data_IF_856950825904
#
_entry.id   IF_856950825904
#
_cell.length_a   1.000
_cell.length_b   1.000
_cell.length_c   1.000
_cell.angle_alpha   90.00
_cell.angle_beta   90.00
_cell.angle_gamma   90.00
#
_symmetry.space_group_name_H-M   'P 1'
#
loop_
_entity.id
_entity.type
_entity.pdbx_description
1 polymer ?
#
# COMPACT_ATOMS: atom_id res chain seq x y z
N UNK A 1 12.03 0.21 10.30
CA UNK A 1 11.37 0.75 9.59
C UNK A 1 10.17 0.36 8.51
N UNK A 2 11.32 -0.27 7.75
CA UNK A 2 10.87 -0.85 6.74
C UNK A 2 9.82 -1.95 6.66
N UNK A 3 10.43 -2.88 7.71
CA UNK A 3 9.12 -4.29 7.89
C UNK A 3 7.64 -2.98 8.67
N UNK A 4 7.56 -2.82 8.82
CA UNK A 4 6.10 -1.87 9.18
C UNK A 4 5.80 -1.56 7.67
N UNK A 5 6.21 -1.24 7.04
CA UNK A 5 5.91 -0.54 5.42
C UNK A 5 5.51 -1.68 4.89
N UNK A 6 6.55 -3.05 4.90
CA UNK A 6 6.00 -4.30 4.39
C UNK A 6 4.90 -4.83 4.93
N UNK A 7 4.28 -4.78 5.94
CA UNK A 7 3.18 -5.30 6.43
C UNK A 7 2.11 -4.83 5.73
N UNK A 8 1.99 -3.35 6.23
CA UNK A 8 0.65 -2.33 5.95
C UNK A 8 0.30 -2.35 4.35
N UNK A 9 1.34 -2.81 3.83
CA UNK A 9 1.29 -2.61 2.04
C UNK A 9 0.90 -3.99 2.02
N UNK A 10 1.20 -4.96 2.56
CA UNK A 10 0.68 -6.48 2.03
C UNK A 10 -0.87 -6.86 2.72
N UNK A 11 -0.72 -6.15 3.62
CA UNK A 11 -2.35 -5.99 4.39
C UNK A 11 -3.62 -5.03 3.41
N UNK A 12 -3.01 -3.78 2.92
CA UNK A 12 -3.55 -2.76 1.82
C UNK A 12 -3.88 -4.19 0.56
N UNK A 13 -3.12 -4.67 0.18
CA UNK A 13 -3.06 -5.10 -1.33
C UNK A 13 -3.91 -6.51 -1.14
N UNK A 14 -3.82 -7.42 0.28
CA UNK A 14 -4.46 -8.63 0.81
C UNK A 14 -6.38 -8.18 0.47
N UNK A 15 -6.30 -7.60 1.69
CA UNK A 15 -7.21 -6.77 2.43
C UNK A 15 -8.23 -5.77 1.79
N UNK A 16 -7.86 -5.11 1.09
CA UNK A 16 -8.80 -3.66 -0.02
C UNK A 16 -8.38 -4.20 -1.28
N UNK A 17 -7.29 -3.98 -2.03
CA UNK A 17 -7.17 -4.34 -3.38
C UNK A 17 -7.91 -5.74 -3.87
N UNK A 18 -7.10 -6.85 -3.19
CA UNK A 18 -7.52 -8.15 -4.08
C UNK A 18 -8.88 -8.38 -4.14
N UNK A 19 -9.48 -8.20 -2.34
CA UNK A 19 -10.50 -7.73 -1.58
C UNK A 19 -12.02 -7.23 -2.76
N UNK A 20 -11.51 -6.35 -3.35
CA UNK A 20 -12.39 -5.53 -4.05
C UNK A 20 -12.07 -6.04 -5.82
N UNK A 21 -11.59 -7.06 -6.29
CA UNK A 21 -11.82 -7.24 -7.70
C UNK A 21 -10.44 -7.79 -8.12
N UNK A 22 -9.84 -6.94 -7.99
CA UNK A 22 -8.29 -6.59 -8.56
C UNK A 22 -7.41 -8.14 -8.67
N UNK A 23 -7.68 -9.67 -9.45
CA UNK A 23 -7.44 -10.10 -9.64
C UNK A 23 -5.80 -10.21 -10.48
N UNK A 24 -5.53 -9.43 -11.59
CA UNK A 24 -4.53 -9.52 -12.49
C UNK A 24 -3.33 -9.87 -11.67
N UNK A 25 -2.77 -10.99 -11.56
CA UNK A 25 -1.52 -11.35 -10.63
C UNK A 25 -0.18 -10.07 -10.75
N UNK A 26 -0.17 -9.57 -12.18
CA UNK A 26 1.17 -8.50 -12.81
C UNK A 26 0.77 -7.30 -11.67
N UNK A 27 -0.49 -6.89 -11.63
CA UNK A 27 -1.35 -5.78 -10.95
C UNK A 27 -0.75 -6.15 -9.26
N UNK A 28 -1.07 -7.45 -8.95
CA UNK A 28 -0.85 -7.34 -7.28
C UNK A 28 0.47 -7.61 -7.09
N UNK A 29 1.67 -8.25 -8.13
CA UNK A 29 2.90 -8.43 -7.50
C UNK A 29 3.12 -6.60 -7.47
N UNK A 30 2.94 -6.10 -8.88
CA UNK A 30 3.46 -4.64 -8.66
C UNK A 30 2.97 -4.17 -7.56
N UNK A 31 1.78 -3.54 -7.27
CA UNK A 31 1.64 -3.01 -5.38
C UNK A 31 2.17 -3.84 -4.93
N UNK A 32 2.72 -4.93 -4.58
CA UNK A 32 3.59 -5.70 -3.28
C UNK A 32 4.97 -4.93 -3.38
N UNK A 33 5.44 -5.09 -4.61
CA UNK A 33 7.02 -4.41 -4.90
C UNK A 33 6.77 -3.14 -4.48
N UNK A 34 6.16 -2.12 -4.94
CA UNK A 34 6.28 -0.68 -5.19
C UNK A 34 6.45 0.18 -3.75
N UNK A 35 7.42 0.44 -2.87
CA UNK A 35 6.68 1.18 -1.44
C UNK A 35 6.33 2.52 -1.48
N UNK A 36 5.12 2.71 -2.14
CA UNK A 36 4.17 3.72 -2.18
C UNK A 36 4.64 4.87 -0.54
N UNK A 37 5.01 4.41 0.64
CA UNK A 37 5.63 5.39 1.11
C UNK A 37 6.63 6.08 0.89
N UNK A 38 7.32 6.14 0.20
CA UNK A 38 8.25 6.45 -0.20
C UNK A 38 8.21 8.26 -1.62
N UNK A 39 6.87 8.09 -1.69
CA UNK A 39 5.84 8.78 -2.34
C UNK A 39 5.21 9.76 -1.64
N UNK A 40 5.02 9.37 -0.25
CA UNK A 40 4.03 10.31 0.82
C UNK A 40 5.10 11.51 1.21
N UNK A 41 5.10 12.24 1.90
CA UNK A 41 5.47 13.45 2.83
C UNK A 41 6.11 12.47 3.62
N UNK A 42 7.05 13.06 4.81
CA UNK A 42 7.64 11.98 5.75
C UNK A 42 6.51 12.11 6.63
N UNK A 43 6.12 13.35 7.33
CA UNK A 43 5.07 13.66 8.21
C UNK A 43 3.57 12.87 8.11
N UNK A 44 3.33 12.22 6.81
CA UNK A 44 2.29 11.14 6.24
C UNK A 44 2.21 9.91 5.88
N UNK A 45 4.04 9.27 6.45
CA UNK A 45 4.37 8.07 5.34
C UNK A 45 3.66 7.22 6.77
N UNK A 46 3.33 7.21 8.20
CA UNK A 46 2.39 6.73 8.67
C UNK A 46 1.35 6.13 8.24
N UNK A 47 0.66 6.82 7.26
CA UNK A 47 -1.31 6.84 7.18
C UNK A 47 -0.86 6.38 5.49
N UNK A 48 0.28 5.94 5.20
CA UNK A 48 0.56 6.12 3.39
C UNK A 48 0.09 4.90 2.79
N UNK A 49 -0.80 3.71 3.42
CA UNK A 49 -1.32 2.46 3.37
C UNK A 49 -2.98 2.30 3.91
N UNK A 50 -2.94 3.95 4.47
CA UNK A 50 -4.95 3.89 4.86
C UNK A 50 -5.57 3.45 3.88
N UNK A 51 -6.92 3.12 3.87
CA UNK A 51 -7.90 2.90 3.01
C UNK A 51 -8.35 4.36 2.66
N UNK A 52 -7.84 5.29 2.46
CA UNK A 52 -8.40 7.06 2.38
C UNK A 52 -7.56 7.71 1.94
N UNK A 53 -7.95 8.85 0.81
CA UNK A 53 -7.00 9.69 0.61
C UNK A 53 -6.29 10.60 1.69
N UNK A 54 -4.73 10.67 1.12
CA UNK A 54 -4.18 11.71 1.91
C UNK A 54 -4.28 13.33 1.43
N UNK A 55 -3.89 14.23 2.26
CA UNK A 55 -4.39 15.59 1.64
C UNK A 55 -2.50 15.73 1.34
N UNK A 56 -2.50 15.48 0.11
CA UNK A 56 -1.21 15.92 -1.00
C UNK A 56 -1.64 16.62 -1.88
#
# INVERSE_FOLDING_TARGET
>A
MEERFYRLREKMVRQQIAARGVSDRRVIEAMLRVPRHLFVPEEMRDRAYEDTPLPI
#
